data_IF_236871683732
#
_entry.id   IF_236871683732
#
_cell.length_a   1.000
_cell.length_b   1.000
_cell.length_c   1.000
_cell.angle_alpha   90.00
_cell.angle_beta   90.00
_cell.angle_gamma   90.00
#
_symmetry.space_group_name_H-M   'P 1'
#
loop_
_entity.id
_entity.type
_entity.pdbx_description
1 polymer ?
2 non-polymer ?
3 water ?
#
# COMPACT_ATOMS: atom_id res chain seq x y z
N UNK A 16 16.66 23.22 7.17
CA UNK A 16 16.08 24.29 6.31
C UNK A 16 14.71 24.70 6.81
N UNK A 17 14.33 25.95 6.55
CA UNK A 17 13.05 26.48 6.99
C UNK A 17 12.16 26.76 5.78
N UNK A 18 12.59 26.29 4.61
CA UNK A 18 11.82 26.45 3.38
C UNK A 18 10.80 25.32 3.31
N UNK A 19 10.62 24.64 4.44
CA UNK A 19 9.68 23.54 4.54
C UNK A 19 8.26 24.06 4.48
N UNK A 20 7.36 23.25 3.94
CA UNK A 20 5.97 23.64 3.85
C UNK A 20 5.24 23.30 5.15
N UNK A 21 4.44 24.24 5.63
CA UNK A 21 3.71 24.04 6.86
C UNK A 21 2.30 24.58 6.77
N UNK A 22 1.35 23.71 7.04
CA UNK A 22 -0.04 24.10 7.01
C UNK A 22 -0.58 23.92 8.40
N UNK A 23 -0.70 25.02 9.16
CA UNK A 23 -1.22 24.98 10.53
C UNK A 23 -2.53 24.22 10.59
N UNK A 24 -2.68 23.37 11.60
CA UNK A 24 -3.88 22.59 11.77
C UNK A 24 -4.41 22.67 13.21
N UNK A 25 -5.67 22.32 13.36
CA UNK A 25 -6.32 22.32 14.66
C UNK A 25 -6.04 20.95 15.29
N UNK A 26 -6.23 20.84 16.60
CA UNK A 26 -5.99 19.57 17.28
C UNK A 26 -6.84 18.48 16.64
N UNK A 27 -8.06 18.83 16.23
CA UNK A 27 -8.95 17.88 15.60
C UNK A 27 -8.40 17.42 14.25
N UNK A 28 -7.95 18.37 13.44
CA UNK A 28 -7.41 18.03 12.13
C UNK A 28 -6.25 17.06 12.27
N UNK A 29 -5.34 17.37 13.19
CA UNK A 29 -4.18 16.51 13.44
C UNK A 29 -4.62 15.12 13.90
N UNK A 30 -5.65 15.08 14.73
CA UNK A 30 -6.18 13.81 15.23
C UNK A 30 -6.64 12.97 14.07
N UNK A 31 -7.47 13.55 13.22
CA UNK A 31 -7.97 12.84 12.06
C UNK A 31 -6.83 12.53 11.11
N UNK A 32 -5.93 13.49 10.92
CA UNK A 32 -4.76 13.33 10.06
C UNK A 32 -4.00 12.09 10.54
N UNK A 33 -3.96 11.93 11.86
CA UNK A 33 -3.26 10.83 12.51
C UNK A 33 -3.90 9.49 12.22
N UNK A 34 -5.22 9.42 12.34
CA UNK A 34 -5.94 8.18 12.09
C UNK A 34 -5.79 7.79 10.64
N UNK A 35 -6.00 8.75 9.75
CA UNK A 35 -5.91 8.49 8.32
C UNK A 35 -4.54 7.95 7.89
N UNK A 36 -3.48 8.39 8.57
CA UNK A 36 -2.13 7.97 8.19
C UNK A 36 -1.55 6.72 8.85
N UNK A 37 -2.15 6.27 9.95
CA UNK A 37 -1.64 5.12 10.69
C UNK A 37 -1.21 3.90 9.88
N UNK A 38 -1.89 3.62 8.77
CA UNK A 38 -1.57 2.44 7.97
C UNK A 38 -0.98 2.66 6.59
N UNK A 39 -0.58 3.89 6.28
CA UNK A 39 -0.02 4.16 4.96
C UNK A 39 1.38 3.57 4.83
N UNK A 40 1.47 2.50 4.05
CA UNK A 40 2.74 1.81 3.82
C UNK A 40 3.92 2.69 3.45
N UNK A 41 3.66 3.77 2.70
CA UNK A 41 4.75 4.68 2.31
C UNK A 41 5.40 5.43 3.50
N UNK A 42 4.73 5.46 4.64
CA UNK A 42 5.25 6.16 5.83
C UNK A 42 5.83 5.21 6.88
N UNK A 43 5.67 3.92 6.63
CA UNK A 43 6.15 2.91 7.56
C UNK A 43 7.60 2.96 8.00
N UNK A 44 8.50 3.44 7.15
CA UNK A 44 9.93 3.47 7.49
C UNK A 44 10.52 4.82 7.89
N UNK A 45 9.68 5.83 8.10
CA UNK A 45 10.14 7.16 8.47
C UNK A 45 10.41 7.34 9.96
N UNK A 46 11.50 8.03 10.30
CA UNK A 46 11.77 8.27 11.71
C UNK A 46 10.84 9.40 12.13
N UNK A 47 10.59 9.55 13.44
CA UNK A 47 9.71 10.58 13.99
C UNK A 47 9.91 11.98 13.41
N UNK A 48 11.17 12.33 13.18
CA UNK A 48 11.55 13.63 12.64
C UNK A 48 10.93 13.78 11.25
N UNK A 49 11.22 12.82 10.37
CA UNK A 49 10.71 12.83 9.00
C UNK A 49 9.19 12.84 8.96
N UNK A 50 8.57 12.06 9.82
CA UNK A 50 7.11 11.97 9.88
C UNK A 50 6.45 13.30 10.24
N UNK A 51 7.03 14.00 11.22
CA UNK A 51 6.48 15.28 11.65
C UNK A 51 6.61 16.32 10.54
N UNK A 52 7.68 16.24 9.76
CA UNK A 52 7.85 17.19 8.67
C UNK A 52 6.72 16.99 7.66
N UNK A 53 6.43 15.71 7.40
CA UNK A 53 5.38 15.29 6.50
C UNK A 53 4.04 15.85 6.99
N UNK A 54 3.69 15.48 8.21
CA UNK A 54 2.42 15.91 8.82
C UNK A 54 2.22 17.42 8.76
N UNK A 55 3.28 18.19 8.97
CA UNK A 55 3.16 19.63 8.89
C UNK A 55 2.79 20.10 7.51
N UNK A 56 3.29 19.41 6.48
CA UNK A 56 3.03 19.83 5.11
C UNK A 56 1.67 19.36 4.58
N UNK A 57 1.01 18.49 5.32
CA UNK A 57 -0.29 17.99 4.92
C UNK A 57 -1.34 19.09 5.00
N UNK A 58 -2.13 19.22 3.94
CA UNK A 58 -3.22 20.19 3.89
C UNK A 58 -4.50 19.38 3.68
N UNK A 59 -5.64 19.91 4.13
CA UNK A 59 -6.92 19.21 4.00
C UNK A 59 -7.64 19.66 2.73
N UNK A 60 -8.26 18.72 2.04
CA UNK A 60 -8.97 19.02 0.80
C UNK A 60 -10.25 18.22 0.71
N UNK A 61 -11.38 18.91 0.77
CA UNK A 61 -12.68 18.24 0.69
C UNK A 61 -13.03 17.92 -0.76
N UNK A 62 -13.79 16.84 -0.98
CA UNK A 62 -14.20 16.44 -2.32
C UNK A 62 -15.69 16.13 -2.39
N UNK A 63 -16.22 16.11 -3.60
CA UNK A 63 -17.64 15.82 -3.81
C UNK A 63 -17.84 14.72 -4.85
N UNK A 64 -18.90 13.95 -4.63
CA UNK A 64 -19.26 12.86 -5.51
C UNK A 64 -19.17 13.29 -6.98
N UNK A 65 -18.35 12.60 -7.75
CA UNK A 65 -18.19 12.92 -9.15
C UNK A 65 -16.90 13.66 -9.47
N UNK A 66 -16.36 14.31 -8.45
CA UNK A 66 -15.14 15.09 -8.57
C UNK A 66 -13.95 14.27 -9.07
N UNK A 67 -13.26 14.77 -10.08
CA UNK A 67 -12.09 14.07 -10.61
C UNK A 67 -10.84 14.59 -9.92
N UNK A 68 -10.49 13.98 -8.79
CA UNK A 68 -9.32 14.39 -8.03
C UNK A 68 -8.05 14.31 -8.87
N UNK A 69 -8.00 13.31 -9.75
CA UNK A 69 -6.86 13.10 -10.63
C UNK A 69 -7.36 12.64 -11.99
N UNK A 70 -6.77 13.17 -13.06
CA UNK A 70 -7.13 12.79 -14.42
C UNK A 70 -5.91 12.24 -15.12
N UNK A 71 -6.05 11.03 -15.66
CA UNK A 71 -4.95 10.38 -16.34
C UNK A 71 -4.30 11.30 -17.37
N UNK A 72 -2.97 11.26 -17.43
CA UNK A 72 -2.27 12.10 -18.38
C UNK A 72 -1.82 13.40 -17.76
N UNK A 73 -2.57 13.87 -16.76
CA UNK A 73 -2.24 15.12 -16.06
C UNK A 73 -0.87 15.11 -15.40
N UNK A 74 -0.49 16.26 -14.86
CA UNK A 74 0.80 16.41 -14.19
C UNK A 74 0.71 16.05 -12.71
N UNK A 75 1.80 15.52 -12.18
CA UNK A 75 1.85 15.12 -10.79
C UNK A 75 2.11 16.29 -9.86
N UNK A 76 1.12 16.65 -9.05
CA UNK A 76 1.28 17.74 -8.12
C UNK A 76 1.31 17.33 -6.65
N UNK A 77 0.37 16.49 -6.23
CA UNK A 77 0.32 16.06 -4.85
C UNK A 77 0.10 14.59 -4.64
N UNK A 78 0.41 14.15 -3.43
CA UNK A 78 0.21 12.79 -3.01
C UNK A 78 -1.01 12.91 -2.09
N UNK A 79 -1.91 11.94 -2.16
CA UNK A 79 -3.10 11.97 -1.31
C UNK A 79 -3.23 10.77 -0.39
N UNK A 80 -3.86 11.01 0.75
CA UNK A 80 -4.12 10.00 1.76
C UNK A 80 -5.59 10.25 2.03
N UNK A 81 -6.38 9.18 2.06
CA UNK A 81 -7.82 9.31 2.27
C UNK A 81 -8.25 9.45 3.71
N UNK A 82 -9.07 10.46 3.99
CA UNK A 82 -9.57 10.66 5.33
C UNK A 82 -10.94 10.01 5.42
N UNK A 83 -11.68 10.07 4.32
CA UNK A 83 -13.01 9.48 4.24
C UNK A 83 -13.51 9.55 2.81
N UNK A 84 -14.69 8.98 2.59
CA UNK A 84 -15.29 8.97 1.26
C UNK A 84 -14.82 7.81 0.39
N UNK A 85 -15.64 7.43 -0.57
CA UNK A 85 -15.34 6.33 -1.49
C UNK A 85 -14.80 6.88 -2.80
N UNK A 86 -14.01 6.07 -3.50
CA UNK A 86 -13.42 6.49 -4.77
C UNK A 86 -13.39 5.36 -5.77
N UNK A 87 -13.21 5.72 -7.03
CA UNK A 87 -13.14 4.75 -8.12
C UNK A 87 -11.88 5.00 -8.93
N UNK A 88 -11.29 3.92 -9.45
CA UNK A 88 -10.07 4.03 -10.23
C UNK A 88 -10.37 3.72 -11.69
N UNK A 89 -9.93 4.61 -12.58
CA UNK A 89 -10.16 4.44 -14.01
C UNK A 89 -8.91 4.52 -14.88
N UNK A 90 -8.82 3.58 -15.81
CA UNK A 90 -7.70 3.53 -16.76
C UNK A 90 -8.29 3.41 -18.17
N UNK A 91 -7.60 4.00 -19.15
CA UNK A 91 -8.07 3.96 -20.52
C UNK A 91 -7.42 2.82 -21.30
N UNK A 92 -8.27 1.93 -21.82
CA UNK A 92 -7.78 0.79 -22.58
C UNK A 92 -8.09 0.98 -24.07
N UNK A 93 -7.13 1.55 -24.78
CA UNK A 93 -7.26 1.79 -26.21
C UNK A 93 -8.20 2.97 -26.49
N UNK A 94 -8.48 3.75 -25.46
CA UNK A 94 -9.36 4.91 -25.64
C UNK A 94 -10.61 4.85 -24.79
N UNK A 95 -10.86 3.69 -24.18
CA UNK A 95 -12.03 3.50 -23.33
C UNK A 95 -11.55 3.30 -21.90
N UNK A 96 -12.12 4.06 -20.97
CA UNK A 96 -11.71 3.94 -19.59
C UNK A 96 -12.65 3.06 -18.78
N UNK A 97 -12.07 2.19 -17.96
CA UNK A 97 -12.88 1.30 -17.12
C UNK A 97 -12.48 1.38 -15.65
N UNK A 98 -13.44 1.08 -14.79
CA UNK A 98 -13.23 1.08 -13.35
C UNK A 98 -12.41 -0.15 -13.04
N UNK A 99 -11.12 0.06 -12.83
CA UNK A 99 -10.19 -1.03 -12.55
C UNK A 99 -9.99 -1.31 -11.06
N UNK A 100 -10.89 -0.78 -10.23
CA UNK A 100 -10.79 -0.98 -8.80
C UNK A 100 -11.35 0.20 -8.05
N UNK A 101 -10.89 0.43 -6.82
CA UNK A 101 -11.37 1.56 -6.04
C UNK A 101 -10.81 1.58 -4.61
N UNK A 102 -11.07 2.68 -3.91
CA UNK A 102 -10.63 2.88 -2.53
C UNK A 102 -11.87 3.08 -1.68
N UNK A 103 -11.82 2.63 -0.42
CA UNK A 103 -12.99 2.76 0.45
C UNK A 103 -12.70 3.34 1.83
N UNK A 104 -12.84 4.66 1.95
CA UNK A 104 -12.64 5.32 3.22
C UNK A 104 -11.23 5.23 3.81
N UNK A 105 -10.26 4.80 3.01
CA UNK A 105 -8.89 4.70 3.48
C UNK A 105 -7.94 4.28 2.37
N UNK A 106 -6.68 4.67 2.49
CA UNK A 106 -5.68 4.34 1.48
C UNK A 106 -4.98 5.59 0.98
N UNK A 107 -4.05 5.43 0.05
CA UNK A 107 -3.34 6.57 -0.49
C UNK A 107 -3.13 6.43 -1.99
N UNK A 108 -3.03 7.55 -2.70
CA UNK A 108 -2.84 7.52 -4.14
C UNK A 108 -2.27 8.82 -4.69
N UNK A 109 -1.63 8.73 -5.85
CA UNK A 109 -1.04 9.89 -6.48
C UNK A 109 0.45 9.96 -6.21
N UNK A 110 1.07 8.83 -5.91
CA UNK A 110 2.49 8.82 -5.61
C UNK A 110 3.40 8.53 -6.80
N UNK A 111 2.86 7.82 -7.80
CA UNK A 111 3.63 7.46 -8.98
C UNK A 111 4.16 8.65 -9.77
N UNK A 112 3.32 9.67 -9.93
CA UNK A 112 3.67 10.87 -10.67
C UNK A 112 4.85 11.58 -10.04
N UNK A 113 4.81 11.72 -8.71
CA UNK A 113 5.85 12.40 -7.95
C UNK A 113 7.13 11.56 -7.80
N UNK A 114 6.95 10.24 -7.65
CA UNK A 114 8.10 9.34 -7.53
C UNK A 114 8.86 9.20 -8.83
N UNK A 115 8.13 9.04 -9.92
CA UNK A 115 8.75 8.81 -11.22
C UNK A 115 8.58 9.93 -12.24
N UNK A 116 8.23 11.13 -11.79
CA UNK A 116 8.04 12.25 -12.69
C UNK A 116 7.37 11.87 -14.00
N UNK A 117 6.22 11.20 -13.93
CA UNK A 117 5.47 10.79 -15.11
C UNK A 117 4.05 11.30 -15.01
N UNK A 118 3.34 11.36 -16.14
CA UNK A 118 1.95 11.85 -16.06
C UNK A 118 1.11 10.97 -15.16
N UNK A 119 0.04 11.52 -14.60
CA UNK A 119 -0.85 10.74 -13.77
C UNK A 119 -1.20 9.50 -14.61
N UNK A 120 -1.03 8.33 -14.03
CA UNK A 120 -1.28 7.07 -14.72
C UNK A 120 -2.68 6.54 -14.45
N UNK A 121 -3.60 7.40 -14.09
CA UNK A 121 -4.94 6.93 -13.84
C UNK A 121 -5.84 8.08 -13.50
N UNK A 122 -7.11 7.79 -13.27
CA UNK A 122 -8.08 8.80 -12.93
C UNK A 122 -8.73 8.38 -11.63
N UNK A 123 -8.79 9.31 -10.69
CA UNK A 123 -9.39 9.05 -9.40
C UNK A 123 -10.53 10.04 -9.28
N UNK A 124 -11.70 9.56 -8.90
CA UNK A 124 -12.88 10.40 -8.77
C UNK A 124 -13.71 9.96 -7.60
N UNK A 125 -14.13 10.90 -6.77
CA UNK A 125 -14.95 10.56 -5.61
C UNK A 125 -16.28 9.95 -6.05
N UNK A 126 -16.63 8.84 -5.42
CA UNK A 126 -17.88 8.16 -5.73
C UNK A 126 -18.77 8.40 -4.52
N UNK A 127 -18.60 9.59 -3.96
CA UNK A 127 -19.34 10.03 -2.79
C UNK A 127 -18.55 11.21 -2.26
N UNK A 128 -19.18 12.04 -1.42
CA UNK A 128 -18.44 13.18 -0.87
C UNK A 128 -17.33 12.67 0.06
N UNK A 129 -16.14 13.23 -0.05
CA UNK A 129 -15.05 12.78 0.81
C UNK A 129 -14.10 13.88 1.28
N UNK A 130 -12.96 13.46 1.81
CA UNK A 130 -11.94 14.38 2.31
C UNK A 130 -10.59 13.73 2.08
N UNK A 131 -9.55 14.55 1.92
CA UNK A 131 -8.20 14.04 1.68
C UNK A 131 -7.14 14.90 2.34
N UNK A 132 -5.99 14.30 2.57
CA UNK A 132 -4.85 15.00 3.16
C UNK A 132 -3.80 14.96 2.08
N UNK A 133 -3.49 16.12 1.52
CA UNK A 133 -2.52 16.18 0.44
C UNK A 133 -1.12 16.55 0.87
N UNK A 134 -0.16 16.13 0.05
CA UNK A 134 1.25 16.39 0.30
C UNK A 134 1.91 16.82 -1.00
N UNK A 135 2.34 18.07 -1.05
CA UNK A 135 2.99 18.63 -2.23
C UNK A 135 4.09 17.70 -2.68
N UNK A 136 4.59 17.91 -3.89
CA UNK A 136 5.64 17.05 -4.42
C UNK A 136 7.05 17.39 -3.92
N UNK A 137 7.27 18.64 -3.53
CA UNK A 137 8.60 19.03 -3.05
C UNK A 137 8.91 18.30 -1.76
N UNK A 138 7.91 18.28 -0.88
CA UNK A 138 8.04 17.60 0.40
C UNK A 138 8.12 16.10 0.16
N UNK A 139 7.25 15.61 -0.71
CA UNK A 139 7.21 14.18 -1.01
C UNK A 139 8.53 13.67 -1.54
N UNK A 140 9.11 14.38 -2.49
CA UNK A 140 10.38 13.96 -3.07
C UNK A 140 11.51 14.17 -2.09
N UNK A 141 11.40 15.23 -1.30
CA UNK A 141 12.41 15.55 -0.31
C UNK A 141 12.51 14.46 0.73
N UNK A 142 11.38 13.96 1.22
CA UNK A 142 11.40 12.93 2.27
C UNK A 142 11.07 11.49 1.90
N UNK A 143 9.98 11.28 1.16
CA UNK A 143 9.60 9.92 0.78
C UNK A 143 10.57 9.29 -0.18
N UNK A 144 10.97 10.03 -1.22
CA UNK A 144 11.89 9.48 -2.20
C UNK A 144 13.25 9.25 -1.55
N UNK A 145 13.62 10.14 -0.63
CA UNK A 145 14.89 9.97 0.08
C UNK A 145 14.76 8.66 0.84
N UNK A 146 13.63 8.53 1.54
CA UNK A 146 13.33 7.34 2.31
C UNK A 146 13.50 6.08 1.46
N UNK A 147 13.05 6.11 0.21
CA UNK A 147 13.19 4.93 -0.66
C UNK A 147 14.65 4.57 -0.90
N UNK A 148 15.54 5.55 -0.82
CA UNK A 148 16.96 5.28 -1.02
C UNK A 148 17.42 4.35 0.10
N UNK A 149 16.91 4.59 1.29
CA UNK A 149 17.22 3.81 2.48
C UNK A 149 16.63 2.42 2.38
N UNK A 150 15.37 2.35 1.95
CA UNK A 150 14.69 1.06 1.82
C UNK A 150 15.37 0.20 0.77
N UNK A 151 15.80 0.80 -0.32
CA UNK A 151 16.45 0.04 -1.37
C UNK A 151 17.68 -0.65 -0.81
N UNK A 152 18.48 0.07 -0.03
CA UNK A 152 19.66 -0.53 0.54
C UNK A 152 19.20 -1.78 1.28
N UNK A 153 18.47 -1.55 2.36
CA UNK A 153 17.94 -2.61 3.20
C UNK A 153 17.34 -3.82 2.52
N UNK A 154 16.51 -3.61 1.50
CA UNK A 154 15.84 -4.74 0.87
C UNK A 154 16.09 -5.04 -0.59
N UNK A 155 17.02 -4.36 -1.22
CA UNK A 155 17.26 -4.61 -2.63
C UNK A 155 17.75 -6.03 -2.94
N UNK A 156 18.76 -6.48 -2.21
CA UNK A 156 19.27 -7.83 -2.44
C UNK A 156 18.14 -8.81 -2.19
N UNK A 157 17.57 -8.74 -1.00
CA UNK A 157 16.47 -9.60 -0.58
C UNK A 157 15.37 -9.75 -1.63
N UNK A 158 14.78 -8.63 -2.03
CA UNK A 158 13.71 -8.64 -3.02
C UNK A 158 14.17 -9.28 -4.33
N UNK A 159 15.42 -9.03 -4.68
CA UNK A 159 16.00 -9.57 -5.90
C UNK A 159 16.40 -11.02 -5.75
N UNK A 160 15.96 -11.66 -4.67
CA UNK A 160 16.30 -13.06 -4.43
C UNK A 160 15.03 -13.86 -4.26
N UNK A 161 13.90 -13.22 -4.47
CA UNK A 161 12.62 -13.89 -4.32
C UNK A 161 12.21 -14.50 -5.66
N UNK A 162 12.25 -15.83 -5.74
CA UNK A 162 11.90 -16.61 -6.94
C UNK A 162 10.64 -16.21 -7.69
N UNK A 163 9.55 -15.97 -6.96
CA UNK A 163 8.31 -15.60 -7.61
C UNK A 163 8.40 -14.26 -8.31
N UNK A 164 9.49 -13.53 -8.09
CA UNK A 164 9.65 -12.23 -8.71
C UNK A 164 10.59 -12.26 -9.90
N UNK A 165 10.91 -13.45 -10.38
CA UNK A 165 11.80 -13.60 -11.53
C UNK A 165 11.06 -13.12 -12.77
N UNK A 166 9.76 -13.38 -12.80
CA UNK A 166 8.91 -13.00 -13.92
C UNK A 166 8.52 -11.53 -13.92
N UNK A 167 9.51 -10.66 -14.04
CA UNK A 167 9.29 -9.22 -14.07
C UNK A 167 10.50 -8.58 -14.74
N UNK A 168 10.26 -7.59 -15.60
CA UNK A 168 11.37 -6.91 -16.26
C UNK A 168 12.29 -6.36 -15.17
N UNK A 169 13.59 -6.49 -15.36
CA UNK A 169 14.57 -6.01 -14.39
C UNK A 169 14.18 -4.64 -13.86
N UNK A 170 13.56 -3.85 -14.73
CA UNK A 170 13.13 -2.50 -14.39
C UNK A 170 11.91 -2.51 -13.48
N UNK A 171 10.96 -3.38 -13.78
CA UNK A 171 9.74 -3.47 -12.98
C UNK A 171 10.06 -3.90 -11.55
N UNK A 172 10.97 -4.86 -11.41
CA UNK A 172 11.33 -5.34 -10.09
C UNK A 172 11.99 -4.27 -9.23
N UNK A 173 12.47 -3.21 -9.86
CA UNK A 173 13.11 -2.12 -9.14
C UNK A 173 12.09 -1.24 -8.43
N UNK A 174 10.95 -1.01 -9.07
CA UNK A 174 9.91 -0.16 -8.52
C UNK A 174 9.10 -0.84 -7.42
N UNK A 175 9.38 -2.12 -7.17
CA UNK A 175 8.64 -2.85 -6.15
C UNK A 175 8.87 -2.34 -4.73
N UNK A 176 10.15 -2.15 -4.38
CA UNK A 176 10.54 -1.71 -3.06
C UNK A 176 10.08 -0.27 -2.82
N UNK A 177 9.95 0.50 -3.89
CA UNK A 177 9.52 1.89 -3.80
C UNK A 177 8.16 2.00 -3.16
N UNK A 178 7.36 0.94 -3.21
CA UNK A 178 6.04 0.99 -2.64
C UNK A 178 5.69 -0.04 -1.57
N UNK A 179 6.69 -0.79 -1.12
CA UNK A 179 6.42 -1.73 -0.04
C UNK A 179 6.63 -0.94 1.26
N UNK A 180 6.08 -1.46 2.35
CA UNK A 180 6.24 -0.80 3.64
C UNK A 180 6.54 -1.87 4.67
N UNK A 181 7.37 -1.56 5.65
CA UNK A 181 7.71 -2.55 6.68
C UNK A 181 6.74 -2.56 7.86
N UNK A 182 6.22 -3.74 8.16
CA UNK A 182 5.30 -3.90 9.27
C UNK A 182 5.94 -4.82 10.29
N UNK A 183 5.97 -4.38 11.55
CA UNK A 183 6.54 -5.16 12.63
C UNK A 183 5.40 -5.73 13.46
N UNK A 184 5.57 -6.98 13.90
CA UNK A 184 4.55 -7.65 14.70
C UNK A 184 5.22 -8.38 15.86
N UNK A 185 4.56 -8.36 17.01
CA UNK A 185 5.10 -9.06 18.18
C UNK A 185 4.54 -10.47 18.19
N UNK A 186 5.06 -11.30 19.09
CA UNK A 186 4.61 -12.69 19.18
C UNK A 186 3.15 -12.76 19.60
N UNK A 187 2.40 -13.66 18.96
CA UNK A 187 0.99 -13.80 19.26
C UNK A 187 0.14 -12.76 18.56
N UNK A 188 0.79 -11.75 17.96
CA UNK A 188 0.07 -10.69 17.28
C UNK A 188 -0.56 -11.13 15.95
N UNK A 189 -1.83 -10.77 15.77
CA UNK A 189 -2.54 -11.12 14.56
C UNK A 189 -2.15 -10.22 13.41
N UNK A 190 -1.87 -10.83 12.26
CA UNK A 190 -1.49 -10.08 11.08
C UNK A 190 -2.74 -9.87 10.23
N UNK A 191 -3.50 -10.93 9.98
CA UNK A 191 -4.75 -10.82 9.24
C UNK A 191 -5.73 -11.79 9.88
N UNK A 192 -7.02 -11.49 9.76
CA UNK A 192 -8.06 -12.33 10.35
C UNK A 192 -8.94 -12.92 9.27
N UNK A 193 -9.10 -14.23 9.30
CA UNK A 193 -9.93 -14.91 8.32
C UNK A 193 -11.34 -14.35 8.24
N UNK A 194 -11.81 -14.16 7.02
CA UNK A 194 -13.14 -13.63 6.82
C UNK A 194 -13.06 -12.18 6.37
N UNK A 195 -12.31 -11.39 7.15
CA UNK A 195 -12.12 -9.97 6.87
C UNK A 195 -11.84 -9.67 5.41
N UNK A 196 -12.07 -8.43 5.05
CA UNK A 196 -11.82 -7.96 3.69
C UNK A 196 -10.32 -7.74 3.62
N UNK A 197 -9.75 -8.03 2.46
CA UNK A 197 -8.31 -7.91 2.23
C UNK A 197 -7.92 -6.74 1.35
N UNK A 198 -6.89 -6.00 1.76
CA UNK A 198 -6.42 -4.87 0.96
C UNK A 198 -4.90 -4.81 0.98
N UNK A 199 -4.26 -5.93 1.29
CA UNK A 199 -2.82 -5.95 1.36
C UNK A 199 -2.18 -7.33 1.17
N UNK A 200 -0.99 -7.32 0.56
CA UNK A 200 -0.20 -8.50 0.26
C UNK A 200 1.04 -8.47 1.17
N UNK A 201 1.37 -9.62 1.77
CA UNK A 201 2.53 -9.69 2.67
C UNK A 201 3.68 -10.60 2.20
N UNK A 202 4.91 -10.24 2.58
CA UNK A 202 6.13 -11.01 2.26
C UNK A 202 7.03 -11.05 3.51
N UNK A 203 7.07 -12.19 4.20
CA UNK A 203 7.87 -12.30 5.40
C UNK A 203 9.34 -11.96 5.15
N UNK A 204 9.88 -11.08 5.97
CA UNK A 204 11.28 -10.70 5.83
C UNK A 204 12.08 -11.31 6.98
N UNK A 205 11.47 -11.42 8.16
CA UNK A 205 12.13 -12.02 9.31
C UNK A 205 11.09 -12.52 10.29
N UNK A 206 11.39 -13.63 10.94
CA UNK A 206 10.45 -14.19 11.89
C UNK A 206 9.69 -15.30 11.21
N UNK A 207 8.56 -15.68 11.82
CA UNK A 207 7.74 -16.76 11.31
C UNK A 207 6.27 -16.41 11.44
N UNK A 208 5.51 -16.78 10.41
CA UNK A 208 4.08 -16.53 10.39
C UNK A 208 3.30 -17.84 10.35
N UNK A 209 2.40 -17.98 11.31
CA UNK A 209 1.56 -19.16 11.43
C UNK A 209 0.22 -18.85 10.78
N UNK A 210 -0.18 -19.69 9.83
CA UNK A 210 -1.43 -19.54 9.11
C UNK A 210 -2.38 -20.60 9.67
N UNK A 211 -3.55 -20.19 10.12
CA UNK A 211 -4.52 -21.14 10.68
C UNK A 211 -5.90 -20.96 10.10
N UNK A 212 -6.77 -21.95 10.29
CA UNK A 212 -8.15 -21.89 9.79
C UNK A 212 -9.15 -22.29 10.85
N UNK A 213 -10.30 -21.62 10.84
CA UNK A 213 -11.38 -21.90 11.79
C UNK A 213 -12.68 -22.24 11.05
N UNK A 214 -13.79 -22.19 11.79
CA UNK A 214 -15.13 -22.48 11.27
C UNK A 214 -16.13 -21.50 11.89
N UNK A 215 -17.23 -21.24 11.19
CA UNK A 215 -18.29 -20.28 11.60
C UNK A 215 -18.73 -20.13 13.07
N UNK A 216 -17.88 -19.49 13.88
CA UNK A 216 -18.17 -19.26 15.30
C UNK A 216 -17.29 -18.11 15.81
N UNK A 217 -17.10 -18.03 17.12
CA UNK A 217 -16.26 -16.98 17.69
C UNK A 217 -15.11 -17.58 18.50
N UNK A 225 -9.30 -24.26 15.85
CA UNK A 225 -8.37 -23.65 14.89
C UNK A 225 -7.32 -24.65 14.41
N UNK A 226 -7.36 -24.95 13.11
CA UNK A 226 -6.44 -25.87 12.45
C UNK A 226 -5.27 -25.15 11.76
N UNK A 227 -4.04 -25.49 12.13
CA UNK A 227 -2.89 -24.85 11.50
C UNK A 227 -2.67 -25.43 10.10
N UNK A 228 -2.52 -24.57 9.10
CA UNK A 228 -2.34 -25.08 7.75
C UNK A 228 -1.05 -24.71 7.02
N UNK A 229 -0.26 -23.83 7.62
CA UNK A 229 1.02 -23.43 7.00
C UNK A 229 1.89 -22.60 7.94
N UNK A 230 3.15 -22.45 7.53
CA UNK A 230 4.13 -21.63 8.27
C UNK A 230 4.91 -20.91 7.19
N UNK A 231 5.03 -19.60 7.31
CA UNK A 231 5.75 -18.82 6.32
C UNK A 231 7.05 -18.26 6.89
N UNK A 232 8.13 -18.50 6.18
CA UNK A 232 9.45 -18.04 6.59
C UNK A 232 9.94 -16.92 5.67
N UNK A 233 11.04 -16.29 6.05
CA UNK A 233 11.62 -15.22 5.26
C UNK A 233 11.60 -15.63 3.79
N UNK A 234 11.07 -14.77 2.93
CA UNK A 234 11.04 -15.09 1.52
C UNK A 234 9.72 -15.61 1.01
N UNK A 235 8.84 -16.03 1.92
CA UNK A 235 7.52 -16.55 1.56
C UNK A 235 6.42 -15.52 1.71
N UNK A 236 5.52 -15.50 0.74
CA UNK A 236 4.41 -14.56 0.74
C UNK A 236 3.08 -15.18 1.20
N UNK A 237 2.15 -14.32 1.61
CA UNK A 237 0.83 -14.77 2.04
C UNK A 237 -0.16 -13.61 1.95
N UNK A 238 -1.44 -13.93 1.99
CA UNK A 238 -2.46 -12.89 1.88
C UNK A 238 -2.74 -12.51 0.44
N UNK A 239 -2.16 -13.23 -0.51
CA UNK A 239 -2.36 -12.94 -1.93
C UNK A 239 -3.56 -13.66 -2.52
N UNK A 240 -4.01 -14.71 -1.85
CA UNK A 240 -5.14 -15.49 -2.34
C UNK A 240 -6.39 -14.64 -2.49
N UNK A 241 -6.73 -13.89 -1.45
CA UNK A 241 -7.93 -13.05 -1.48
C UNK A 241 -7.84 -11.88 -2.44
N UNK A 242 -6.62 -11.55 -2.88
CA UNK A 242 -6.45 -10.44 -3.81
C UNK A 242 -6.76 -10.92 -5.22
N UNK A 243 -6.34 -12.14 -5.52
CA UNK A 243 -6.56 -12.73 -6.83
C UNK A 243 -8.01 -13.18 -6.96
N UNK A 244 -8.39 -14.14 -6.13
CA UNK A 244 -9.76 -14.65 -6.15
C UNK A 244 -10.76 -13.56 -5.81
N UNK A 245 -10.27 -12.35 -5.57
CA UNK A 245 -11.20 -11.26 -5.26
C UNK A 245 -12.17 -11.80 -4.20
N UNK A 246 -11.62 -12.50 -3.21
CA UNK A 246 -12.43 -13.08 -2.14
C UNK A 246 -11.95 -12.58 -0.77
N UNK A 247 -12.68 -12.91 0.30
CA UNK A 247 -12.28 -12.48 1.65
C UNK A 247 -11.13 -13.34 2.18
N UNK A 248 -10.61 -12.98 3.35
CA UNK A 248 -9.50 -13.73 3.95
C UNK A 248 -9.89 -15.17 4.18
N UNK A 249 -9.15 -16.07 3.53
CA UNK A 249 -9.40 -17.51 3.64
C UNK A 249 -8.69 -18.17 4.79
N UNK A 250 -8.03 -17.38 5.63
CA UNK A 250 -7.32 -17.90 6.80
C UNK A 250 -6.67 -16.77 7.60
N UNK A 251 -6.47 -17.01 8.89
CA UNK A 251 -5.84 -16.02 9.77
C UNK A 251 -4.33 -16.20 9.77
N UNK A 252 -3.61 -15.13 10.07
CA UNK A 252 -2.16 -15.19 10.16
C UNK A 252 -1.71 -14.58 11.48
N UNK A 253 -0.84 -15.28 12.20
CA UNK A 253 -0.34 -14.76 13.46
C UNK A 253 1.18 -14.78 13.50
N UNK A 254 1.74 -13.83 14.23
CA UNK A 254 3.18 -13.71 14.36
C UNK A 254 3.70 -14.66 15.42
N UNK A 255 4.77 -15.37 15.10
CA UNK A 255 5.39 -16.28 16.06
C UNK A 255 6.70 -15.62 16.42
N UNK A 256 6.67 -14.83 17.49
CA UNK A 256 7.88 -14.12 17.88
C UNK A 256 7.86 -12.88 17.02
N UNK A 257 8.88 -12.03 17.13
CA UNK A 257 8.90 -10.81 16.33
C UNK A 257 8.95 -11.12 14.85
N UNK A 258 8.03 -10.52 14.12
CA UNK A 258 7.93 -10.73 12.70
C UNK A 258 8.03 -9.39 11.98
N UNK A 259 8.69 -9.41 10.83
CA UNK A 259 8.81 -8.22 10.03
C UNK A 259 8.42 -8.60 8.60
N UNK A 260 7.35 -8.00 8.12
CA UNK A 260 6.82 -8.25 6.77
C UNK A 260 6.98 -7.01 5.90
N UNK A 261 7.27 -7.22 4.62
CA UNK A 261 7.39 -6.13 3.66
C UNK A 261 6.05 -6.19 2.91
N UNK A 262 5.14 -5.25 3.16
CA UNK A 262 3.82 -5.25 2.55
C UNK A 262 3.55 -4.25 1.42
N UNK A 263 2.39 -4.41 0.77
CA UNK A 263 1.97 -3.52 -0.31
C UNK A 263 0.47 -3.65 -0.51
N UNK A 264 -0.19 -2.57 -0.92
CA UNK A 264 -1.62 -2.61 -1.13
C UNK A 264 -1.98 -3.32 -2.45
N UNK A 265 -3.23 -3.72 -2.57
CA UNK A 265 -3.68 -4.41 -3.77
C UNK A 265 -3.40 -3.64 -5.08
N UNK A 266 -3.65 -2.33 -5.10
CA UNK A 266 -3.41 -1.52 -6.30
C UNK A 266 -1.99 -1.73 -6.75
N UNK A 267 -1.07 -1.72 -5.81
CA UNK A 267 0.32 -1.94 -6.11
C UNK A 267 0.49 -3.37 -6.60
N UNK A 268 -0.19 -4.29 -5.92
CA UNK A 268 -0.15 -5.72 -6.26
C UNK A 268 -0.47 -5.89 -7.74
N UNK A 269 -1.71 -5.60 -8.09
CA UNK A 269 -2.19 -5.71 -9.46
C UNK A 269 -1.39 -4.88 -10.45
N UNK A 270 -0.77 -3.81 -9.99
CA UNK A 270 -0.02 -2.96 -10.88
C UNK A 270 1.34 -3.51 -11.27
N UNK A 271 1.99 -4.19 -10.33
CA UNK A 271 3.32 -4.72 -10.59
C UNK A 271 3.41 -6.23 -10.65
N UNK A 272 2.52 -6.92 -9.97
CA UNK A 272 2.58 -8.37 -9.91
C UNK A 272 1.80 -9.18 -10.94
N UNK A 273 1.13 -8.52 -11.89
CA UNK A 273 0.39 -9.24 -12.91
C UNK A 273 1.21 -10.40 -13.44
N UNK A 274 2.49 -10.18 -13.79
CA UNK A 274 3.39 -11.20 -14.32
C UNK A 274 3.69 -12.35 -13.34
N UNK A 275 3.04 -12.34 -12.17
CA UNK A 275 3.26 -13.37 -11.18
C UNK A 275 2.03 -14.24 -10.92
N UNK A 276 0.85 -13.68 -11.21
CA UNK A 276 -0.43 -14.36 -11.00
C UNK A 276 -0.48 -15.78 -11.54
N UNK A 277 0.32 -16.08 -12.56
CA UNK A 277 0.35 -17.43 -13.13
C UNK A 277 1.06 -18.40 -12.19
N UNK A 278 2.36 -18.18 -11.98
CA UNK A 278 3.15 -19.04 -11.09
C UNK A 278 2.47 -19.14 -9.72
N UNK A 279 1.58 -18.20 -9.45
CA UNK A 279 0.86 -18.17 -8.17
C UNK A 279 -0.43 -18.94 -8.33
N UNK A 280 -1.27 -18.53 -9.29
CA UNK A 280 -2.54 -19.21 -9.56
C UNK A 280 -2.33 -20.72 -9.60
N UNK A 281 -1.18 -21.12 -10.14
CA UNK A 281 -0.82 -22.53 -10.25
C UNK A 281 -0.49 -23.06 -8.86
N UNK A 282 0.56 -22.50 -8.26
CA UNK A 282 1.00 -22.90 -6.93
C UNK A 282 -0.08 -22.63 -5.89
N UNK A 283 -1.19 -22.06 -6.34
CA UNK A 283 -2.31 -21.76 -5.44
C UNK A 283 -3.21 -22.98 -5.42
N UNK A 284 -2.94 -23.91 -6.32
CA UNK A 284 -3.71 -25.15 -6.40
C UNK A 284 -3.30 -25.99 -5.21
N UNK A 285 -2.11 -25.73 -4.69
CA UNK A 285 -1.55 -26.44 -3.54
C UNK A 285 -2.25 -25.99 -2.25
N UNK A 286 -3.45 -25.43 -2.39
CA UNK A 286 -4.21 -24.99 -1.24
C UNK A 286 -5.38 -25.92 -0.96
X LIG B 1 -0.10 8.53 -10.30
X LIG B 1 0.85 9.63 -10.06
X LIG B 1 0.24 7.97 -11.63
X LIG B 1 -2.75 8.28 -10.39
X LIG B 1 -1.60 9.07 -10.21
X LIG B 1 -2.71 7.34 -9.20
X LIG B 1 -3.78 6.36 -9.12
X LIG B 1 -1.38 6.59 -9.20
X LIG B 1 -0.23 7.42 -9.14
X LIG B 1 -1.71 5.51 -8.18
X LIG B 1 -1.54 5.79 -6.80
X LIG B 1 -3.19 5.21 -8.44
X LIG B 1 -1.85 1.65 -12.28
X LIG B 1 -1.31 2.89 -12.13
X LIG B 1 -1.71 3.70 -11.14
X LIG B 1 -2.68 3.34 -10.22
X LIG B 1 -3.26 2.03 -10.36
X LIG B 1 -2.82 1.17 -11.43
X LIG B 1 -4.18 1.91 -9.34
X LIG B 1 -4.19 3.00 -8.63
X LIG B 1 -3.29 3.91 -9.12
X LIG B 1 -3.35 -0.07 -11.62
X LIG B 1 -4.69 -0.47 -11.11
X LIG B 1 -4.69 -1.22 -9.79
X LIG B 1 -6.15 -1.48 -9.48
X LIG B 1 -2.61 -1.07 -12.40
X LIG B 1 -3.13 -1.01 -13.87
X LIG B 1 -2.09 -0.52 -14.89
X LIG C 1 -5.68 -14.96 2.03
X LIG C 1 -5.96 -13.59 1.53
X LIG C 1 -6.92 -15.77 1.91
X LIG C 1 -4.83 -16.05 4.31
X LIG C 1 -5.18 -14.91 3.55
X LIG C 1 -3.58 -16.52 3.59
X LIG C 1 -2.98 -17.71 4.14
X LIG C 1 -3.90 -16.80 2.13
X LIG C 1 -4.39 -15.67 1.40
X LIG C 1 -2.65 -17.57 1.73
X LIG C 1 -1.53 -16.82 1.35
X LIG C 1 -2.32 -18.35 3.01
X LIG C 1 -5.80 -22.38 2.17
X LIG C 1 -6.11 -21.06 2.17
X LIG C 1 -5.16 -20.14 2.38
X LIG C 1 -3.81 -20.46 2.61
X LIG C 1 -3.48 -21.86 2.61
X LIG C 1 -4.50 -22.84 2.39
X LIG C 1 -2.11 -21.93 2.86
X LIG C 1 -1.64 -20.70 3.00
X LIG C 1 -2.65 -19.77 2.86
X LIG C 1 -4.23 -24.16 2.41
X LIG C 1 -3.04 -24.73 1.74
X LIG C 1 -1.97 -25.23 2.68
X LIG C 1 -0.89 -25.75 1.78
X LIG C 1 -5.11 -25.08 3.16
X LIG C 1 -6.15 -25.73 2.19
X LIG C 1 -7.60 -25.57 2.63
#
# INVERSE_FOLDING_TARGET
>A
SVCAEAYNPDEEEDDAESRIIHPKTDDQRNRLQEACKDILLFKNLDPEQMSQVLDAMFEKLVKEGEHVIDQGDDGDNFYVIDRGTFDIYVKCDGVGRCVGNYDNRGSFGELALMYNTPRAATITATSPGALWGLDRVTFRRIIVKNNAKKRKMYESFIESLPFLKSLEVSERLKVVDVIGTKVYNDGEQIIAQGDSADSFFIVESGEVRITMKRKGKSDIEENGAVEIARCLRGQYFGELALVTNKPRAASAHAIGTVKCLAMDVQAFERLLGPCMEIMKRNIATYEEQLVALFGTNMDIVEPTA
>B hetero
1 1OR P O1P O2P C5' O5' C4' O4' C3' O3' C2' O2' C1' N1 C2 N3 C4 C5 C6 N7 C8 N9 N6 C26 C27 C28 C23 C24 C25
>C hetero
1 1OR P O1P O2P C5' O5' C4' O4' C3' O3' C2' O2' C1' N1 C2 N3 C4 C5 C6 N7 C8 N9 N6 C26 C27 C28 C23 C24 C25
#
